data_IF_969821824494
#
_entry.id   IF_969821824494
#
_cell.length_a   1.000
_cell.length_b   1.000
_cell.length_c   1.000
_cell.angle_alpha   90.00
_cell.angle_beta   90.00
_cell.angle_gamma   90.00
#
_symmetry.space_group_name_H-M   'P 1'
#
loop_
_entity.id
_entity.type
_entity.pdbx_description
1 polymer ?
#
# COMPACT_ATOMS: atom_id res chain seq x y z
N UNK A 1 -14.27 5.43 -12.06
CA UNK A 1 -14.23 4.11 -12.36
C UNK A 1 -13.00 3.26 -11.09
N UNK A 2 -12.93 2.33 -10.83
CA UNK A 2 -12.08 1.56 -10.21
C UNK A 2 -10.91 1.11 -11.07
N UNK A 3 -9.88 1.14 -11.70
CA UNK A 3 -8.97 0.48 -12.49
C UNK A 3 -9.32 -1.45 -12.28
N UNK A 4 -9.17 -1.63 -13.20
CA UNK A 4 -8.55 -3.20 -13.18
C UNK A 4 -7.62 -4.00 -12.44
N UNK A 5 -7.56 -5.19 -12.09
CA UNK A 5 -6.79 -5.14 -11.53
C UNK A 5 -5.44 -5.62 -12.22
N UNK A 6 -5.53 -6.39 -13.08
CA UNK A 6 -4.38 -6.48 -14.04
C UNK A 6 -3.43 -4.89 -14.18
N UNK A 7 -4.34 -3.60 -14.82
CA UNK A 7 -3.71 -2.84 -14.41
C UNK A 7 -2.84 -2.08 -13.09
N UNK A 8 -3.31 -2.47 -12.11
CA UNK A 8 -2.47 -2.35 -11.04
C UNK A 8 -1.26 -3.58 -10.53
N UNK A 9 -1.76 -4.36 -10.89
CA UNK A 9 -0.60 -5.47 -10.64
C UNK A 9 0.74 -5.26 -12.25
N UNK A 10 0.57 -4.38 -13.25
CA UNK A 10 1.51 -3.85 -14.12
C UNK A 10 2.33 -3.08 -13.38
N UNK A 11 1.69 -1.77 -12.80
CA UNK A 11 2.32 -0.79 -12.37
C UNK A 11 3.24 -1.42 -10.83
N UNK A 12 2.80 -2.14 -10.38
CA UNK A 12 3.53 -2.54 -9.09
C UNK A 12 4.57 -3.26 -9.48
N UNK A 13 4.29 -4.31 -10.49
CA UNK A 13 5.17 -5.06 -11.29
C UNK A 13 6.55 -4.19 -11.70
N UNK A 14 6.28 -3.11 -12.51
CA UNK A 14 7.30 -1.77 -12.64
C UNK A 14 7.72 -1.32 -11.86
N UNK A 15 7.38 -1.52 -10.09
CA UNK A 15 8.42 -0.74 -9.12
C UNK A 15 9.08 -1.93 -8.21
N UNK A 16 8.50 -3.08 -9.51
CA UNK A 16 9.63 -4.62 -8.40
C UNK A 16 8.64 -5.00 -7.28
N UNK A 17 7.22 -4.31 -7.25
CA UNK A 17 6.34 -4.71 -5.74
C UNK A 17 5.33 -5.83 -5.86
N UNK A 18 5.31 -6.24 -7.42
CA UNK A 18 4.43 -7.04 -7.84
C UNK A 18 3.33 -7.89 -6.72
N UNK A 19 3.99 -8.21 -5.39
CA UNK A 19 3.72 -8.98 -4.25
C UNK A 19 2.55 -8.51 -3.66
N UNK A 20 2.94 -6.67 -3.48
CA UNK A 20 1.93 -5.99 -2.93
C UNK A 20 0.35 -5.57 -3.70
N UNK A 21 0.71 -5.64 -4.95
CA UNK A 21 -0.71 -5.47 -5.80
C UNK A 21 -1.78 -5.67 -4.90
N UNK A 22 -2.06 -6.97 -4.93
CA UNK A 22 -3.06 -8.08 -4.19
C UNK A 22 -3.99 -7.23 -2.71
N UNK A 23 -2.71 -7.01 -2.01
CA UNK A 23 -3.05 -6.62 -0.75
C UNK A 23 -3.64 -4.70 -1.08
N UNK A 24 -2.98 -4.15 -1.42
CA UNK A 24 -3.73 -2.55 -2.09
C UNK A 24 -5.19 -3.16 -2.97
N UNK A 25 -4.51 -3.97 -3.73
CA UNK A 25 -6.15 -3.88 -4.04
C UNK A 25 -7.06 -4.18 -3.09
N UNK A 26 -7.21 -5.35 -2.43
CA UNK A 26 -8.26 -5.74 -1.89
C UNK A 26 -8.59 -4.40 -0.60
N UNK A 27 -7.58 -3.95 0.07
CA UNK A 27 -7.61 -2.78 1.03
C UNK A 27 -8.76 -2.03 -0.10
N UNK A 28 -8.31 -1.45 -1.37
CA UNK A 28 -9.58 -0.20 -1.87
C UNK A 28 -10.72 -0.71 -2.09
N UNK A 29 -10.85 -2.24 -2.57
CA UNK A 29 -12.23 -2.52 -2.49
C UNK A 29 -13.30 -2.51 -1.21
N UNK A 30 -12.52 -2.93 0.12
CA UNK A 30 -12.99 -2.81 1.17
C UNK A 30 -13.62 -0.87 1.81
N UNK A 31 -12.09 0.23 0.85
CA UNK A 31 -12.38 1.36 1.41
C UNK A 31 -13.58 2.07 0.62
N UNK A 32 -13.83 1.38 -0.71
CA UNK A 32 -14.83 1.73 -1.87
C UNK A 32 -13.82 2.57 -2.93
N UNK A 33 -12.87 3.00 -3.04
CA UNK A 33 -12.17 3.76 -3.75
C UNK A 33 -12.32 5.07 -2.99
N UNK A 34 -12.21 5.32 -1.52
CA UNK A 34 -12.54 6.53 -1.52
C UNK A 34 -11.02 6.70 -0.57
N UNK A 35 -10.99 8.20 -0.55
CA UNK A 35 -9.60 8.77 0.46
C UNK A 35 -10.29 8.35 2.16
N UNK A 36 -9.48 8.60 3.20
CA UNK A 36 -9.82 8.73 4.89
C UNK A 36 -11.02 9.99 4.61
N UNK A 37 -11.15 10.51 4.05
CA UNK A 37 -12.05 11.79 4.35
C UNK A 37 -12.96 11.78 3.48
N UNK A 38 -13.42 10.28 3.00
CA UNK A 38 -14.18 9.93 2.14
C UNK A 38 -14.90 10.56 0.40
N UNK A 39 -13.62 10.90 0.32
CA UNK A 39 -14.05 11.73 -1.50
C UNK A 39 -13.11 10.30 -2.35
N UNK A 40 -13.60 10.63 -3.45
CA UNK A 40 -13.14 9.66 -4.33
C UNK A 40 -12.27 9.66 -5.06
N UNK A 41 -11.21 8.48 -4.65
CA UNK A 41 -9.73 8.61 -5.60
C UNK A 41 -10.09 8.57 -6.78
N UNK A 42 -9.19 10.14 -7.64
CA UNK A 42 -9.58 10.47 -8.78
C UNK A 42 -8.13 9.95 -9.41
N UNK A 43 -7.02 9.41 -8.60
CA UNK A 43 -5.47 9.03 -9.19
C UNK A 43 -5.35 7.73 -8.20
N UNK A 44 -5.45 6.61 -8.72
CA UNK A 44 -4.98 5.78 -8.31
C UNK A 44 -3.81 5.06 -7.97
N UNK A 45 -2.69 5.57 -8.91
CA UNK A 45 -1.43 5.56 -9.21
C UNK A 45 -0.97 6.15 -8.21
N UNK A 46 -1.38 7.79 -7.62
CA UNK A 46 -1.11 8.44 -7.00
C UNK A 46 -1.79 7.58 -5.13
N UNK A 47 -2.38 7.34 -4.84
CA UNK A 47 -2.92 6.32 -4.06
C UNK A 47 -2.25 5.32 -3.62
N UNK A 48 -1.71 4.51 -4.60
CA UNK A 48 -0.79 3.27 -4.40
C UNK A 48 0.52 3.85 -4.31
N UNK A 49 1.29 4.80 -4.63
CA UNK A 49 2.25 5.43 -4.34
C UNK A 49 1.88 5.69 -2.82
N UNK A 50 1.00 6.39 -2.59
CA UNK A 50 1.60 7.16 -0.89
C UNK A 50 0.94 5.70 -0.05
N UNK A 51 0.20 4.61 -0.44
CA UNK A 51 -0.15 3.53 -0.14
C UNK A 51 1.42 2.77 0.54
N UNK A 52 2.21 2.32 -0.87
CA UNK A 52 3.87 1.94 -0.50
C UNK A 52 4.87 3.21 0.01
N UNK A 53 4.46 3.72 -0.21
CA UNK A 53 5.41 4.55 1.27
C UNK A 53 4.98 4.39 2.70
N UNK A 54 3.49 4.09 2.88
CA UNK A 54 2.80 3.77 4.21
C UNK A 54 3.54 2.51 4.52
N UNK A 55 3.34 1.77 3.93
CA UNK A 55 3.92 0.11 3.99
C UNK A 55 5.21 0.07 4.50
N UNK A 56 6.27 0.60 3.92
CA UNK A 56 7.76 0.80 4.01
C UNK A 56 8.03 1.42 5.26
N UNK A 57 6.94 2.52 5.55
CA UNK A 57 7.26 3.31 6.72
C UNK A 57 6.85 2.32 8.09
N UNK A 58 5.65 1.62 7.94
CA UNK A 58 5.28 0.82 8.61
C UNK A 58 6.28 -0.54 8.89
N UNK A 59 6.56 -1.13 8.22
CA UNK A 59 7.54 -2.23 7.91
C UNK A 59 8.99 -1.86 8.45
N UNK A 60 9.65 -0.97 8.27
CA UNK A 60 10.63 -0.45 9.19
C UNK A 60 10.45 0.04 10.59
N UNK A 61 9.13 0.46 11.12
CA UNK A 61 8.83 0.71 11.98
C UNK A 61 8.95 -0.46 12.96
N UNK A 62 8.43 -1.56 12.39
CA UNK A 62 8.18 -2.93 13.25
C UNK A 62 9.60 -3.88 13.30
N UNK A 63 10.80 -3.16 12.11
CA UNK A 63 11.86 -3.95 12.12
C UNK A 63 12.65 -3.01 13.82
N UNK A 64 12.37 -1.81 13.37
CA UNK A 64 13.18 -1.01 14.64
C UNK A 64 12.49 -1.13 15.89
N UNK A 65 11.26 -1.86 16.00
CA UNK A 65 10.38 -1.89 17.73
C UNK A 65 11.52 -3.93 18.09
N UNK A 66 10.98 -4.51 16.87
CA UNK A 66 11.87 -5.58 17.16
C UNK A 66 13.53 -5.69 17.63
N UNK A 67 14.08 -5.43 16.64
CA UNK A 67 15.45 -4.92 17.28
C UNK A 67 15.78 -4.45 18.59
N UNK A 68 14.98 -3.14 18.91
CA UNK A 68 14.77 -2.31 20.35
C UNK A 68 14.45 -3.51 21.61
N UNK A 69 13.66 -4.28 20.96
CA UNK A 69 13.14 -5.46 22.11
C UNK A 69 13.70 -6.70 22.37
N UNK A 70 14.70 -6.81 21.29
CA UNK A 70 15.74 -8.11 21.48
C UNK A 70 17.29 -7.84 22.29
N UNK A 71 17.26 -6.00 22.16
CA UNK A 71 18.72 -5.64 22.68
C UNK A 71 18.83 -5.26 23.73
N UNK A 72 17.77 -4.98 24.59
CA UNK A 72 17.72 -4.64 26.27
C UNK A 72 17.52 -6.34 26.81
N UNK A 73 18.05 -7.34 26.66
CA UNK A 73 18.53 -8.52 27.80
C UNK A 73 20.19 -8.67 27.58
#
# INVERSE_FOLDING_TARGET
MPPEFDLILIYFDQKSEAKLALEFYSEQQTLGWKTDRGAQIKNWKVAATDWLYNYYQARRLEEWKTSHALGNT
#
